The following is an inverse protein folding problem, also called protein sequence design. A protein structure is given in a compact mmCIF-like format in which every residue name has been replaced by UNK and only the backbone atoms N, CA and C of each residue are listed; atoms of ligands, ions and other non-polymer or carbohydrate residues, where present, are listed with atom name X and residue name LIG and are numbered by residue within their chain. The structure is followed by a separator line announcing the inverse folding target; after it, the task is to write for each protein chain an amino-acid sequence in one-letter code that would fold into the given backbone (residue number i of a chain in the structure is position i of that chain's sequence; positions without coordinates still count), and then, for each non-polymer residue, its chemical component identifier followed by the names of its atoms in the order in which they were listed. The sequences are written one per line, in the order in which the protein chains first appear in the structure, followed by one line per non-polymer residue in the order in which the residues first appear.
data_IF_009445514551
#
_entry.id   IF_009445514551
#
_cell.length_a   1.000
_cell.length_b   1.000
_cell.length_c   1.000
_cell.angle_alpha   90.00
_cell.angle_beta   90.00
_cell.angle_gamma   90.00
#
_symmetry.space_group_name_H-M   'P 1'
#
loop_
_entity.id
_entity.type
_entity.pdbx_description
1 polymer ?
#
# COMPACT_ATOMS: atom_id res chain seq x y z
N UNK A 1 -7.14 -15.25 17.75
CA UNK A 1 -6.16 -14.87 16.99
C UNK A 1 -6.08 -13.81 16.41
N UNK A 2 -5.04 -12.58 16.03
CA UNK A 2 -4.96 -11.59 15.56
C UNK A 2 -4.38 -11.60 14.41
N UNK A 3 -5.30 -11.16 13.25
CA UNK A 3 -5.21 -11.02 11.98
C UNK A 3 -4.81 -9.90 10.94
N UNK A 4 -3.65 -10.15 10.51
CA UNK A 4 -2.92 -8.74 9.95
C UNK A 4 -3.18 -8.58 8.52
N UNK A 5 -3.76 -7.32 7.51
CA UNK A 5 -3.43 -7.85 6.52
C UNK A 5 -1.91 -6.56 6.00
N UNK A 6 -1.45 -7.07 5.03
CA UNK A 6 -0.31 -5.99 5.02
C UNK A 6 -0.50 -6.13 3.30
N UNK A 7 -0.04 -4.62 3.09
CA UNK A 7 -0.12 -4.54 1.38
C UNK A 7 1.43 -3.80 0.98
N UNK A 8 2.51 -4.91 0.47
CA UNK A 8 3.77 -4.32 0.20
C UNK A 8 3.54 -3.84 -1.02
N UNK A 9 4.41 -2.45 -0.89
CA UNK A 9 4.27 -1.29 -1.48
C UNK A 9 5.47 -0.51 -2.20
N UNK A 10 6.30 -1.09 -3.22
CA UNK A 10 7.70 -0.40 -3.51
C UNK A 10 7.69 0.12 -4.83
N UNK A 11 8.32 1.35 -4.69
CA UNK A 11 8.05 2.37 -5.46
C UNK A 11 8.79 1.94 -7.03
N UNK A 12 10.27 1.17 -6.81
CA UNK A 12 11.08 0.70 -7.71
C UNK A 12 10.44 -0.10 -9.04
N UNK A 13 9.74 -0.31 -10.04
CA UNK A 13 9.07 -0.42 -11.05
C UNK A 13 9.18 -0.24 -12.56
N UNK A 14 10.39 -1.24 -13.05
CA UNK A 14 10.92 -0.88 -14.44
C UNK A 14 9.80 -0.56 -15.60
N UNK A 15 8.97 -1.21 -15.45
CA UNK A 15 7.86 -1.44 -16.55
C UNK A 15 6.75 -0.42 -16.21
N UNK A 16 6.66 -0.03 -15.15
CA UNK A 16 5.50 1.35 -14.54
C UNK A 16 6.16 1.78 -13.36
N UNK A 17 7.47 2.78 -13.41
CA UNK A 17 7.45 3.63 -12.44
C UNK A 17 6.71 4.15 -11.35
N UNK A 18 6.55 4.25 -10.49
CA UNK A 18 5.61 4.72 -9.35
C UNK A 18 4.70 4.10 -9.37
N UNK A 19 4.19 3.18 -9.98
CA UNK A 19 3.14 2.29 -9.67
C UNK A 19 1.86 2.93 -8.48
N UNK A 20 2.75 2.01 -7.27
CA UNK A 20 1.35 2.34 -6.24
C UNK A 20 1.14 4.35 -6.38
N UNK A 21 1.15 4.89 -6.65
CA UNK A 21 1.10 5.97 -6.54
C UNK A 21 0.46 6.71 -8.02
N UNK A 22 0.22 6.20 -8.51
CA UNK A 22 -0.62 6.12 -10.08
C UNK A 22 -2.02 6.32 -9.45
N UNK A 23 -2.71 7.24 -10.29
CA UNK A 23 -4.17 7.88 -10.28
C UNK A 23 -4.90 7.02 -11.18
N UNK A 24 -5.88 6.06 -11.00
CA UNK A 24 -6.53 5.58 -11.82
C UNK A 24 -8.30 5.84 -11.54
N UNK A 25 -8.76 6.04 -12.80
CA UNK A 25 -10.51 6.82 -12.66
C UNK A 25 -11.01 5.17 -12.92
N UNK A 26 -11.63 5.28 -11.80
CA UNK A 26 -13.10 4.08 -11.82
C UNK A 26 -14.17 4.68 -10.85
N UNK A 27 -15.47 3.63 -10.94
CA UNK A 27 -16.76 3.90 -10.45
C UNK A 27 -16.97 4.89 -9.49
N UNK A 28 -15.77 4.88 -8.44
CA UNK A 28 -16.35 6.22 -7.19
C UNK A 28 -14.86 7.36 -7.62
N UNK A 29 -14.46 7.76 -8.72
CA UNK A 29 -13.64 8.63 -9.12
C UNK A 29 -12.30 7.93 -9.10
N UNK A 30 -11.34 8.88 -9.18
CA UNK A 30 -10.32 9.01 -9.06
C UNK A 30 -9.45 8.79 -7.66
N UNK A 31 -8.73 7.68 -7.81
CA UNK A 31 -7.69 7.53 -6.40
C UNK A 31 -6.37 6.63 -6.90
N UNK A 32 -5.19 7.18 -6.40
CA UNK A 32 -4.38 6.33 -6.70
C UNK A 32 -4.43 4.70 -6.49
N UNK A 33 -3.24 4.11 -7.10
CA UNK A 33 -3.80 2.22 -6.89
C UNK A 33 -3.38 2.08 -5.02
N UNK A 34 -2.68 2.50 -4.58
CA UNK A 34 -2.31 2.09 -3.31
C UNK A 34 -3.52 2.31 -2.58
N UNK A 35 -4.17 3.62 -2.52
CA UNK A 35 -5.53 4.33 -1.65
C UNK A 35 -6.52 2.68 -1.78
N UNK A 36 -6.56 2.50 -3.65
CA UNK A 36 -7.93 0.98 -4.05
C UNK A 36 -7.35 0.03 -3.01
N UNK A 37 -6.27 0.21 -2.80
CA UNK A 37 -5.50 -1.77 -2.14
C UNK A 37 -6.20 -1.66 -1.05
N UNK A 38 -5.86 -0.30 -0.27
CA UNK A 38 -6.34 -0.38 1.19
C UNK A 38 -7.68 -0.04 1.69
N UNK A 39 -8.18 0.35 0.75
CA UNK A 39 -9.98 0.99 0.86
C UNK A 39 -10.41 -0.37 0.60
N UNK A 40 -9.95 -1.47 -0.01
CA UNK A 40 -10.58 -3.13 -0.16
C UNK A 40 -10.14 -3.53 1.04
N UNK A 41 -8.81 -3.80 1.79
CA UNK A 41 -8.04 -4.61 2.64
C UNK A 41 -9.18 -3.93 4.05
N UNK A 42 -9.48 -2.60 3.83
CA UNK A 42 -10.44 -2.29 5.21
C UNK A 42 -11.99 -2.55 5.13
N UNK A 43 -12.18 -2.99 3.69
CA UNK A 43 -13.65 -3.39 3.50
C UNK A 43 -13.58 -5.28 4.18
N UNK A 44 -12.83 -5.71 4.31
CA UNK A 44 -12.77 -7.24 4.95
C UNK A 44 -12.50 -7.12 6.15
N UNK A 45 -13.87 -7.71 6.65
CA UNK A 45 -14.64 -8.17 8.01
C UNK A 45 -13.95 -8.84 8.90
N UNK A 46 -13.47 -8.88 9.98
CA UNK A 46 -12.84 -9.55 10.89
C UNK A 46 -11.42 -9.55 11.26
N UNK A 47 -10.67 -8.22 10.39
CA UNK A 47 -9.24 -8.15 10.34
C UNK A 47 -8.86 -7.17 11.51
N UNK A 48 -7.76 -7.05 12.38
CA UNK A 48 -7.58 -6.36 13.60
C UNK A 48 -6.42 -5.03 12.62
N UNK A 49 -6.02 -5.85 11.89
CA UNK A 49 -5.03 -4.09 11.43
C UNK A 49 -5.04 -4.42 9.83
N UNK A 50 -4.53 -3.36 9.19
CA UNK A 50 -4.13 -2.96 8.10
C UNK A 50 -3.25 -2.44 7.71
N UNK A 51 -1.76 -2.52 6.77
CA UNK A 51 -0.37 -2.02 7.17
C UNK A 51 -0.06 -1.64 5.75
N UNK A 52 0.72 -0.41 5.22
CA UNK A 52 1.25 -0.72 3.96
C UNK A 52 2.22 -0.65 3.89
N UNK A 53 3.05 -1.52 4.19
CA UNK A 53 4.84 -1.83 4.05
C UNK A 53 5.84 -1.55 3.14
N UNK A 54 6.38 -0.10 2.94
CA UNK A 54 7.23 0.17 1.90
C UNK A 54 8.03 0.29 2.04
N UNK A 55 9.28 0.55 1.50
CA UNK A 55 10.39 1.49 1.18
C UNK A 55 10.83 2.71 0.83
N UNK A 56 9.96 3.40 0.23
CA UNK A 56 10.31 4.73 0.20
C UNK A 56 9.05 5.50 0.23
N UNK A 57 10.08 7.09 0.72
CA UNK A 57 8.70 7.72 1.63
C UNK A 57 7.81 8.18 1.22
N UNK A 58 8.16 8.83 -0.21
CA UNK A 58 6.57 9.30 -0.97
C UNK A 58 5.30 8.36 -0.87
N UNK A 59 5.59 6.96 -0.52
CA UNK A 59 4.64 6.04 -0.62
C UNK A 59 4.10 6.24 0.77
N UNK A 60 4.86 6.32 1.59
CA UNK A 60 4.75 6.13 3.29
C UNK A 60 3.77 7.90 3.15
N UNK A 61 4.44 8.90 2.69
CA UNK A 61 3.03 9.94 2.86
C UNK A 61 2.36 10.04 2.86
N UNK A 62 1.84 9.28 1.31
CA UNK A 62 1.01 9.74 0.47
C UNK A 62 0.05 8.31 1.39
N UNK A 63 0.53 7.23 1.67
CA UNK A 63 -0.91 6.50 2.30
C UNK A 63 -1.30 6.97 3.88
N UNK A 64 -0.45 7.72 4.34
CA UNK A 64 -0.84 8.48 5.92
C UNK A 64 -1.58 9.42 5.46
N UNK A 65 -1.64 9.99 4.49
CA UNK A 65 -2.82 11.37 4.31
C UNK A 65 -3.93 10.79 3.67
N UNK A 66 -4.08 9.71 3.49
CA UNK A 66 -5.28 8.97 3.39
C UNK A 66 -5.84 8.30 4.65
N UNK A 67 -5.01 8.20 5.65
CA UNK A 67 -5.14 7.76 6.89
C UNK A 67 -4.53 6.07 6.80
N UNK A 68 -4.33 5.46 6.07
CA UNK A 68 -3.44 4.37 6.06
C UNK A 68 -2.37 4.23 7.83
N UNK A 69 -2.16 2.81 8.14
CA UNK A 69 -1.00 2.57 8.88
C UNK A 69 0.19 2.03 7.88
N UNK A 70 1.41 2.96 8.19
CA UNK A 70 2.47 2.67 7.75
C UNK A 70 3.84 1.61 8.10
N UNK A 71 4.13 1.13 7.79
CA UNK A 71 5.43 0.40 8.62
C UNK A 71 6.79 0.24 6.94
N UNK A 72 7.55 0.99 8.13
CA UNK A 72 9.04 1.18 6.67
C UNK A 72 9.85 -0.15 6.82
N UNK A 73 9.80 -0.98 5.31
CA UNK A 73 10.56 -1.93 5.03
C UNK A 73 11.88 -1.63 4.42
N UNK A 74 12.95 -2.48 4.51
CA UNK A 74 14.01 -2.53 4.09
C UNK A 74 13.81 -2.58 2.27
N UNK A 75 14.46 -1.33 2.06
CA UNK A 75 14.78 -1.54 0.38
C UNK A 75 16.29 -2.71 -0.21
N UNK A 76 15.88 -3.63 0.87
CA UNK A 76 17.16 -4.69 0.13
C UNK A 76 16.15 -6.34 0.14
N UNK A 77 14.46 -6.30 0.54
CA UNK A 77 13.90 -7.16 0.59
C UNK A 77 13.79 -7.19 -0.96
N UNK A 78 13.91 -8.50 -1.31
CA UNK A 78 13.91 -9.04 -2.71
C UNK A 78 12.86 -8.88 -3.20
N UNK A 79 11.54 -9.67 -2.82
CA UNK A 79 10.08 -9.62 -2.92
C UNK A 79 9.16 -9.16 -2.17
N UNK A 80 8.03 -9.72 -2.35
CA UNK A 80 6.67 -9.17 -1.24
C UNK A 80 6.84 -9.90 -0.07
N UNK A 81 7.16 -11.07 0.42
CA UNK A 81 7.23 -12.04 1.20
C UNK A 81 8.29 -11.74 2.28
N UNK A 82 10.07 -11.47 1.76
CA UNK A 82 10.34 -10.77 2.17
C UNK A 82 9.96 -8.98 3.41
N UNK A 83 9.17 -8.59 2.67
CA UNK A 83 8.52 -7.10 3.04
C UNK A 83 7.58 -7.03 3.94
#
# INVERSE_FOLDING_TARGET
MTTLIAIPARYASTRYPGKPLVTLNGPDGAKTLIRRSWEAAMAVRGIDRVVVATDDTRIADHAQAFGAEVVMTSSAARNGTER
#
